data_IF_145160765246
#
_entry.id   IF_145160765246
#
_cell.length_a   1.000
_cell.length_b   1.000
_cell.length_c   1.000
_cell.angle_alpha   90.00
_cell.angle_beta   90.00
_cell.angle_gamma   90.00
#
_symmetry.space_group_name_H-M   'P 1'
#
loop_
_entity.id
_entity.type
_entity.pdbx_description
1 polymer ?
#
# COMPACT_ATOMS: atom_id res chain seq x y z
N UNK A 1 1.37 -27.49 4.82
CA UNK A 1 0.34 -25.84 5.08
C UNK A 1 1.50 -25.68 4.64
N UNK A 2 0.98 -24.27 3.52
CA UNK A 2 1.98 -23.08 3.46
C UNK A 2 1.06 -22.27 4.12
N UNK A 3 1.77 -21.65 5.12
CA UNK A 3 1.50 -20.62 5.79
C UNK A 3 2.13 -19.38 4.89
N UNK A 4 1.16 -19.08 3.80
CA UNK A 4 1.32 -17.57 3.27
C UNK A 4 1.13 -16.56 4.00
N UNK A 5 2.31 -16.50 4.97
CA UNK A 5 1.93 -15.14 6.34
C UNK A 5 2.73 -13.99 5.36
N UNK A 6 1.82 -13.12 4.81
CA UNK A 6 2.34 -11.96 4.85
C UNK A 6 2.85 -11.54 6.33
N UNK A 7 4.32 -11.05 5.72
CA UNK A 7 4.72 -9.94 7.71
C UNK A 7 4.09 -8.77 7.28
N UNK A 8 3.85 -8.44 8.73
CA UNK A 8 3.57 -7.35 8.47
C UNK A 8 4.26 -5.74 7.74
N UNK A 9 3.92 -4.72 7.40
CA UNK A 9 4.57 -3.84 6.49
C UNK A 9 5.88 -3.19 7.69
N UNK A 10 6.63 -2.75 7.73
CA UNK A 10 7.63 -1.76 8.72
C UNK A 10 6.42 -0.66 9.34
N UNK A 11 6.46 -0.53 10.48
CA UNK A 11 5.37 0.42 11.30
C UNK A 11 5.32 1.99 10.65
N UNK A 12 6.60 2.55 9.95
CA UNK A 12 6.97 3.67 9.18
C UNK A 12 6.25 3.85 7.88
N UNK A 13 6.03 2.33 7.02
CA UNK A 13 5.43 2.31 5.84
C UNK A 13 3.49 2.07 6.17
N UNK A 14 3.50 1.15 6.93
CA UNK A 14 2.30 0.97 7.45
C UNK A 14 1.60 2.21 7.88
N UNK A 15 1.94 3.03 8.55
CA UNK A 15 1.50 4.55 9.11
C UNK A 15 1.00 5.54 8.05
N UNK A 16 2.53 5.26 7.10
CA UNK A 16 2.10 6.25 5.67
C UNK A 16 1.73 5.78 4.70
N UNK A 17 0.83 4.49 4.35
CA UNK A 17 -0.02 3.67 3.88
C UNK A 17 -1.69 4.01 4.45
N UNK A 18 -1.90 3.87 5.42
CA UNK A 18 -3.23 4.67 6.25
C UNK A 18 -3.51 5.92 6.26
N UNK A 19 -2.36 6.66 6.79
CA UNK A 19 -2.19 8.35 5.73
C UNK A 19 -2.99 8.39 4.46
N UNK A 20 -2.36 7.29 3.40
CA UNK A 20 -2.31 8.05 2.15
C UNK A 20 -4.10 7.66 1.72
N UNK A 21 -4.10 6.57 1.99
CA UNK A 21 -5.45 5.78 1.78
C UNK A 21 -6.74 6.33 2.47
N UNK A 22 -6.28 7.01 4.10
CA UNK A 22 -7.35 8.12 4.38
C UNK A 22 -7.82 9.10 3.56
N UNK A 23 -6.46 9.59 3.20
CA UNK A 23 -6.70 10.73 2.07
C UNK A 23 -7.37 10.73 0.72
N UNK A 24 -7.76 9.50 0.34
CA UNK A 24 -8.37 8.94 -0.88
C UNK A 24 -10.01 8.92 -0.23
N UNK A 25 -10.45 9.09 1.03
CA UNK A 25 -11.84 8.29 1.60
C UNK A 25 -12.01 6.87 1.99
N UNK A 26 -11.02 6.24 1.74
CA UNK A 26 -11.18 4.69 2.25
C UNK A 26 -10.74 4.03 3.36
N UNK A 27 -11.04 3.36 4.36
CA UNK A 27 -10.59 2.56 5.81
C UNK A 27 -10.00 1.27 5.23
N UNK A 28 -9.41 1.24 6.24
CA UNK A 28 -8.69 0.04 6.60
C UNK A 28 -9.43 -1.12 7.70
N UNK A 29 -9.24 -2.53 6.90
CA UNK A 29 -10.65 -3.29 7.44
C UNK A 29 -9.73 -4.34 7.89
N UNK A 30 -8.28 -4.52 8.23
CA UNK A 30 -7.42 -5.43 9.01
C UNK A 30 -6.00 -5.29 8.62
N UNK A 31 -5.48 -6.67 9.15
CA UNK A 31 -3.87 -6.87 9.34
C UNK A 31 -3.35 -6.43 7.47
N UNK A 32 -2.90 -5.33 7.56
CA UNK A 32 -1.84 -5.36 6.23
C UNK A 32 -0.50 -6.64 5.84
N UNK A 33 -0.71 -6.64 4.78
CA UNK A 33 0.44 -8.10 4.36
C UNK A 33 1.23 -7.50 3.53
N UNK A 34 2.62 -7.33 4.18
CA UNK A 34 4.45 -6.73 3.09
C UNK A 34 4.91 -7.73 2.68
N UNK A 35 4.95 -7.97 1.65
CA UNK A 35 6.05 -9.11 0.93
C UNK A 35 6.73 -8.01 0.15
N UNK A 36 8.50 -8.77 0.92
CA UNK A 36 10.07 -8.09 0.48
C UNK A 36 10.29 -8.18 -0.76
N UNK A 37 10.38 -7.44 -1.63
CA UNK A 37 10.80 -7.13 -2.82
C UNK A 37 12.07 -6.35 -3.28
N UNK A 38 12.75 -6.65 -4.00
CA UNK A 38 14.21 -6.05 -4.09
C UNK A 38 14.61 -4.65 -3.92
N UNK A 39 13.73 -3.92 -4.11
CA UNK A 39 13.84 -2.39 -3.63
C UNK A 39 12.79 -1.83 -2.70
N UNK A 40 12.00 -2.73 -1.81
CA UNK A 40 11.40 -2.02 -0.57
C UNK A 40 10.37 -3.53 -0.66
N UNK A 41 8.93 -2.87 -0.58
CA UNK A 41 7.95 -3.99 0.20
C UNK A 41 6.75 -4.04 -0.72
N UNK A 42 6.06 -4.65 -1.41
CA UNK A 42 4.85 -4.87 -2.12
C UNK A 42 3.56 -4.98 -0.20
N UNK A 43 2.86 -4.44 -0.36
CA UNK A 43 1.87 -3.89 0.73
C UNK A 43 0.88 -4.30 0.03
N UNK A 44 -0.26 -5.59 0.05
CA UNK A 44 -1.92 -5.92 0.60
C UNK A 44 -2.51 -5.26 1.54
N UNK A 45 -3.48 -4.59 1.21
CA UNK A 45 -4.19 -3.48 2.30
C UNK A 45 -5.98 -3.86 2.26
N UNK A 46 -6.27 -4.99 2.85
CA UNK A 46 -7.59 -4.59 2.99
C UNK A 46 -8.69 -3.46 3.25
N UNK A 47 -9.43 -3.22 2.73
CA UNK A 47 -9.67 -1.96 2.44
C UNK A 47 -11.55 -1.88 3.30
N UNK A 48 -11.74 -1.17 4.07
CA UNK A 48 -13.75 -1.15 4.12
C UNK A 48 -14.03 0.04 3.21
N UNK A 49 -14.78 -0.09 2.42
CA UNK A 49 -15.67 0.96 1.61
C UNK A 49 -15.46 0.51 0.24
N UNK A 50 -15.64 1.68 -0.69
CA UNK A 50 -15.63 1.30 -2.62
C UNK A 50 -14.76 2.10 -3.15
N UNK A 51 -13.31 1.74 -2.97
CA UNK A 51 -13.10 2.78 -4.08
C UNK A 51 -13.35 1.96 -5.80
N UNK A 52 -13.46 2.90 -6.45
CA UNK A 52 -14.08 2.13 -7.90
C UNK A 52 -13.01 2.05 -8.77
N UNK A 53 -12.89 1.01 -9.61
CA UNK A 53 -11.85 0.54 -10.31
C UNK A 53 -11.66 2.19 -11.14
N UNK A 54 -12.46 3.21 -11.47
CA UNK A 54 -11.94 4.14 -12.19
C UNK A 54 -10.76 4.84 -11.38
N UNK A 55 -11.35 5.40 -9.91
CA UNK A 55 -9.63 5.84 -9.10
C UNK A 55 -8.57 4.94 -9.23
N UNK A 56 -8.69 3.50 -8.79
CA UNK A 56 -7.73 3.05 -9.04
C UNK A 56 -6.61 3.54 -10.48
N UNK A 57 -7.17 2.96 -11.45
CA UNK A 57 -6.78 3.51 -12.71
C UNK A 57 -6.50 4.43 -12.92
N UNK A 58 -7.26 5.52 -12.16
CA UNK A 58 -6.54 7.35 -12.11
C UNK A 58 -5.38 7.44 -11.76
N UNK A 59 -5.37 6.61 -10.49
CA UNK A 59 -4.15 7.05 -9.57
C UNK A 59 -2.70 5.59 -9.97
N UNK A 60 -3.29 4.72 -10.39
CA UNK A 60 -2.07 3.38 -11.18
C UNK A 60 -0.90 4.06 -11.16
N UNK A 61 0.07 3.10 -10.70
CA UNK A 61 1.42 4.03 -10.91
C UNK A 61 1.26 5.44 -10.73
N UNK A 62 1.15 6.00 -10.01
CA UNK A 62 0.91 7.15 -9.46
C UNK A 62 1.62 7.22 -7.78
N UNK A 63 2.25 7.95 -7.54
CA UNK A 63 3.16 8.06 -6.19
C UNK A 63 1.53 8.68 -5.47
N UNK A 64 1.45 7.82 -4.39
CA UNK A 64 0.56 8.25 -3.49
C UNK A 64 1.27 9.02 -2.35
N UNK A 65 2.13 8.47 -1.80
CA UNK A 65 2.94 9.75 -0.96
C UNK A 65 4.47 9.81 -1.04
N UNK A 66 4.64 10.53 -0.72
CA UNK A 66 6.62 10.69 -0.43
C UNK A 66 6.83 11.78 1.24
N UNK A 67 7.78 10.86 2.08
CA UNK A 67 7.47 11.01 3.48
C UNK A 67 8.39 10.64 3.42
N UNK A 68 9.70 11.64 4.74
CA UNK A 68 10.63 11.01 4.91
C UNK A 68 11.98 10.09 4.15
N UNK A 69 12.04 10.13 3.12
CA UNK A 69 12.71 9.18 2.47
C UNK A 69 12.16 7.64 1.92
N UNK A 70 10.37 7.75 2.14
CA UNK A 70 9.61 6.76 1.70
C UNK A 70 8.79 6.71 0.78
N UNK A 71 8.98 6.01 0.02
CA UNK A 71 7.90 6.28 -0.88
C UNK A 71 6.59 5.18 -1.32
N UNK A 72 5.17 5.63 -1.67
CA UNK A 72 4.41 4.45 -1.62
C UNK A 72 3.95 4.82 -2.75
N UNK A 73 3.29 3.74 -3.55
CA UNK A 73 2.85 3.86 -5.27
C UNK A 73 1.65 2.95 -4.94
N UNK A 74 0.64 3.05 -5.93
CA UNK A 74 -0.41 2.60 -6.24
C UNK A 74 -0.24 1.32 -7.19
N UNK A 75 -0.09 0.26 -6.88
CA UNK A 75 0.28 -1.09 -8.15
C UNK A 75 -1.03 -1.57 -8.75
N UNK A 76 -2.42 -1.61 -8.05
CA UNK A 76 -3.33 -2.22 -8.41
C UNK A 76 -4.18 -2.51 -7.28
N UNK A 77 -5.80 -3.46 -7.55
CA UNK A 77 -6.36 -3.26 -6.70
C UNK A 77 -7.14 -4.66 -6.69
N UNK A 78 -7.46 -5.06 -6.27
CA UNK A 78 -7.88 -7.04 -6.27
C UNK A 78 -9.14 -7.19 -5.21
N UNK A 79 -10.07 -7.74 -4.98
CA UNK A 79 -11.30 -8.23 -4.40
C UNK A 79 -10.85 -7.59 -3.33
N UNK A 80 -11.30 -6.07 -2.85
CA UNK A 80 -11.42 -5.56 -1.99
C UNK A 80 -10.44 -5.43 -1.09
N UNK A 81 -9.23 -5.06 -1.49
CA UNK A 81 -7.59 -5.08 -1.56
C UNK A 81 -6.73 -4.01 -2.13
N UNK A 82 -6.16 -2.86 -1.71
CA UNK A 82 -5.51 -2.19 -2.37
C UNK A 82 -4.36 -3.03 -2.47
N UNK A 83 -3.21 -2.84 -3.38
CA UNK A 83 -1.64 -3.54 -3.68
C UNK A 83 -0.91 -1.76 -3.66
N UNK A 84 -0.76 -1.66 -3.01
CA UNK A 84 0.76 -0.61 -3.06
C UNK A 84 1.93 -1.06 -2.83
N UNK A 85 3.33 -0.78 -3.80
CA UNK A 85 4.89 -0.24 -3.25
C UNK A 85 5.00 0.31 -2.61
N UNK A 86 5.52 0.30 -1.36
CA UNK A 86 6.22 0.78 -0.52
C UNK A 86 7.97 0.57 -0.20
N UNK A 87 8.40 1.41 -0.65
CA UNK A 87 9.94 1.69 -0.92
C UNK A 87 10.21 2.47 -0.26
N UNK A 88 11.68 2.52 0.46
CA UNK A 88 12.63 3.69 0.59
C UNK A 88 13.77 3.98 -0.75
N UNK A 89 13.31 5.28 -0.25
CA UNK A 89 14.19 6.43 -1.61
C UNK A 89 15.50 6.68 -0.91
N UNK A 90 16.57 6.21 -1.62
CA UNK A 90 17.56 7.06 -1.08
C UNK A 90 18.10 8.01 -1.71
N UNK A 91 18.28 9.48 -0.88
CA UNK A 91 18.09 10.54 -1.55
C UNK A 91 20.15 10.61 -1.79
N UNK A 92 20.13 11.03 -3.38
CA UNK A 92 21.30 10.85 -4.28
C UNK A 92 22.18 12.00 -3.27
#
# INVERSE_FOLDING_TARGET
MVETGGTPPPLAFENLIESSLSAFGVEIAGDMEATEVDSGYEVTVPIDGRLTLADVTEHQGRLLAFKENREIMLCGFEDDRVIVSAKPVANP
#
